data_IF_425991815050
#
_entry.id   IF_425991815050
#
_cell.length_a   1.000
_cell.length_b   1.000
_cell.length_c   1.000
_cell.angle_alpha   90.00
_cell.angle_beta   90.00
_cell.angle_gamma   90.00
#
_symmetry.space_group_name_H-M   'P 1'
#
loop_
_entity.id
_entity.type
_entity.pdbx_description
1 polymer ?
#
# COMPACT_ATOMS: atom_id res chain seq x y z
N UNK A 1 37.51 -69.19 5.94
CA UNK A 1 38.09 -68.27 6.20
C UNK A 1 37.46 -67.21 7.64
N UNK A 2 36.79 -68.09 8.98
CA UNK A 2 38.04 -67.63 10.20
C UNK A 2 37.26 -65.86 9.91
N UNK A 3 36.18 -64.84 11.29
CA UNK A 3 36.26 -65.69 12.68
C UNK A 3 35.61 -64.21 13.42
N UNK A 4 34.34 -64.77 13.86
CA UNK A 4 33.65 -63.87 15.35
C UNK A 4 35.04 -63.79 16.08
N UNK A 5 34.58 -62.99 17.45
CA UNK A 5 33.89 -62.34 17.95
C UNK A 5 34.00 -60.63 18.70
N UNK A 6 32.85 -60.06 19.43
CA UNK A 6 33.00 -59.40 20.47
C UNK A 6 33.04 -57.69 20.16
N UNK A 7 32.05 -56.98 21.31
CA UNK A 7 31.40 -56.05 21.79
C UNK A 7 32.68 -55.09 22.44
N UNK A 8 32.46 -53.69 22.75
CA UNK A 8 31.10 -53.37 22.90
C UNK A 8 30.74 -51.65 22.81
N UNK A 9 29.80 -50.99 22.54
CA UNK A 9 28.93 -49.63 23.31
C UNK A 9 29.50 -48.34 22.49
N UNK A 10 28.24 -47.50 23.19
CA UNK A 10 27.46 -45.59 23.30
C UNK A 10 27.06 -45.85 21.33
N UNK A 11 25.71 -45.74 21.91
CA UNK A 11 25.07 -44.15 23.06
C UNK A 11 23.74 -44.65 23.17
N UNK A 12 23.01 -44.14 24.36
CA UNK A 12 22.03 -43.35 24.82
C UNK A 12 20.59 -44.01 25.29
N UNK A 13 20.00 -43.93 26.65
CA UNK A 13 18.71 -43.05 26.70
C UNK A 13 18.68 -42.23 27.23
N UNK A 14 17.23 -41.61 27.04
CA UNK A 14 17.05 -40.57 28.16
C UNK A 14 16.56 -41.01 29.79
N UNK A 15 16.39 -39.66 30.83
CA UNK A 15 15.74 -39.33 31.96
C UNK A 15 15.70 -37.97 32.10
N UNK A 16 15.02 -37.57 33.27
CA UNK A 16 13.88 -36.92 33.35
C UNK A 16 13.73 -35.63 34.00
N UNK A 17 12.42 -35.00 34.06
CA UNK A 17 11.87 -33.54 34.99
C UNK A 17 12.53 -33.71 36.34
N UNK A 18 13.11 -32.33 36.84
CA UNK A 18 13.30 -32.55 38.38
C UNK A 18 12.07 -31.21 38.76
N UNK A 19 11.69 -31.47 39.87
CA UNK A 19 10.58 -31.26 40.39
C UNK A 19 10.82 -29.58 40.92
N UNK A 20 9.64 -28.84 40.83
CA UNK A 20 9.09 -28.48 41.26
C UNK A 20 8.79 -27.80 42.85
N UNK A 21 9.97 -27.61 43.84
CA UNK A 21 10.05 -27.19 45.17
C UNK A 21 9.46 -26.01 45.87
N UNK A 22 8.77 -25.15 47.00
CA UNK A 22 8.20 -24.04 46.86
C UNK A 22 9.04 -23.28 47.47
N UNK A 23 8.91 -21.80 47.03
CA UNK A 23 8.16 -20.80 47.91
C UNK A 23 9.04 -20.51 48.93
N UNK A 24 10.04 -19.32 48.93
CA UNK A 24 10.94 -18.30 49.50
C UNK A 24 10.22 -16.69 48.86
N UNK A 25 8.76 -15.91 49.10
CA UNK A 25 9.11 -14.70 48.48
C UNK A 25 9.50 -14.52 49.96
N UNK A 26 10.55 -13.41 50.37
CA UNK A 26 9.77 -11.83 50.46
C UNK A 26 10.58 -10.59 49.77
N UNK A 27 10.25 -10.81 48.33
CA UNK A 27 10.41 -9.22 47.61
C UNK A 27 9.80 -8.61 46.68
N UNK A 28 8.89 -9.31 46.29
CA UNK A 28 8.09 -9.13 45.37
C UNK A 28 7.32 -7.57 45.40
N UNK A 29 7.42 -7.42 46.59
CA UNK A 29 6.43 -5.97 46.73
C UNK A 29 7.40 -4.87 46.76
N UNK A 30 8.86 -4.64 46.95
CA UNK A 30 9.67 -4.06 46.90
C UNK A 30 10.30 -3.48 45.55
N UNK A 31 10.38 -4.52 44.53
CA UNK A 31 10.64 -4.99 43.08
C UNK A 31 9.69 -3.94 42.19
N UNK A 32 8.36 -4.28 42.69
CA UNK A 32 7.25 -3.50 41.90
C UNK A 32 6.51 -2.42 42.20
N UNK A 33 6.69 -1.78 43.53
CA UNK A 33 6.77 -0.25 43.60
C UNK A 33 8.02 0.35 42.99
N UNK A 34 9.79 -0.11 42.98
CA UNK A 34 10.37 0.63 41.99
C UNK A 34 10.26 0.03 40.99
N UNK A 35 9.90 -0.74 39.99
CA UNK A 35 9.61 -1.05 38.65
C UNK A 35 8.39 -0.17 38.36
N UNK A 36 7.16 -0.11 38.46
CA UNK A 36 6.60 0.87 38.72
C UNK A 36 6.94 2.76 38.43
N UNK A 37 7.76 2.74 39.71
CA UNK A 37 8.62 4.38 39.45
C UNK A 37 9.18 4.42 38.71
N UNK A 38 10.05 3.18 37.97
CA UNK A 38 10.92 3.31 36.31
C UNK A 38 9.97 3.76 35.51
N UNK A 39 9.01 2.92 35.71
CA UNK A 39 8.17 3.29 34.24
C UNK A 39 7.61 4.15 33.95
N UNK A 40 6.87 4.89 35.23
CA UNK A 40 6.46 6.15 34.73
C UNK A 40 7.40 6.98 34.88
N UNK A 41 8.71 7.42 35.41
CA UNK A 41 9.96 8.47 35.12
C UNK A 41 10.22 8.05 33.04
N UNK A 42 10.07 6.52 32.82
CA UNK A 42 10.61 6.44 31.79
C UNK A 42 9.17 6.92 30.80
N UNK A 43 7.96 6.77 30.99
CA UNK A 43 7.46 7.04 30.40
C UNK A 43 7.37 9.10 30.57
N UNK A 44 7.45 9.49 31.60
CA UNK A 44 7.94 11.08 31.76
C UNK A 44 8.74 11.53 30.71
N UNK A 45 9.58 10.95 30.89
CA UNK A 45 10.74 11.10 29.87
C UNK A 45 10.99 11.04 28.35
N UNK A 46 9.81 10.09 28.12
CA UNK A 46 9.31 9.71 26.70
C UNK A 46 8.84 10.75 26.13
N UNK A 47 7.33 11.36 27.20
CA UNK A 47 6.64 12.37 26.40
C UNK A 47 7.31 13.32 26.21
N UNK A 48 8.17 13.61 27.66
CA UNK A 48 9.09 14.82 27.10
C UNK A 48 9.92 14.62 25.90
N UNK A 49 10.96 13.86 25.22
CA UNK A 49 11.33 13.63 24.44
C UNK A 49 10.32 13.72 23.22
N UNK A 50 9.30 13.39 23.47
CA UNK A 50 7.91 12.98 22.23
C UNK A 50 8.07 14.59 21.75
N UNK A 51 7.45 15.58 22.84
CA UNK A 51 6.98 16.47 22.64
C UNK A 51 7.95 17.70 22.25
N UNK A 52 9.18 17.54 22.76
CA UNK A 52 10.97 18.04 21.78
C UNK A 52 10.72 18.11 21.00
N UNK A 53 10.52 16.36 20.13
CA UNK A 53 10.94 16.11 18.85
C UNK A 53 9.90 16.33 18.07
N UNK A 54 8.30 16.44 18.53
CA UNK A 54 7.52 17.24 17.91
C UNK A 54 7.65 18.93 18.01
N UNK A 55 7.96 19.31 18.55
CA UNK A 55 8.48 20.88 18.41
C UNK A 55 9.67 21.28 18.10
N UNK A 56 10.50 20.66 17.44
CA UNK A 56 11.28 20.69 16.30
C UNK A 56 10.86 20.42 15.06
N UNK A 57 9.80 19.29 15.27
CA UNK A 57 9.69 18.58 13.55
C UNK A 57 8.20 20.11 13.50
N UNK A 58 7.68 20.20 13.97
CA UNK A 58 6.74 21.29 14.03
C UNK A 58 7.50 22.70 13.27
N UNK A 59 8.45 22.86 14.01
CA UNK A 59 9.34 24.40 13.74
C UNK A 59 9.86 23.88 12.28
N UNK A 60 10.45 22.47 12.11
CA UNK A 60 10.89 22.52 10.92
C UNK A 60 9.90 22.39 9.87
N UNK A 61 9.05 21.59 10.10
CA UNK A 61 7.81 21.56 9.08
C UNK A 61 6.84 23.40 8.53
N UNK A 62 6.88 24.31 9.38
CA UNK A 62 6.79 25.47 9.35
C UNK A 62 7.86 26.45 8.44
N UNK A 63 9.22 26.28 8.69
CA UNK A 63 10.10 26.79 8.00
C UNK A 63 9.93 25.95 6.25
N UNK A 64 9.66 24.60 6.36
CA UNK A 64 9.58 24.08 4.95
C UNK A 64 8.27 24.98 4.41
N UNK A 65 7.14 25.05 5.13
CA UNK A 65 5.75 25.00 5.00
C UNK A 65 5.49 26.53 4.25
N UNK A 66 7.13 27.59 4.73
CA UNK A 66 7.20 29.04 4.39
C UNK A 66 7.96 28.63 2.86
N UNK A 67 8.54 27.89 2.71
CA UNK A 67 9.94 27.79 1.80
C UNK A 67 8.42 27.31 0.76
N UNK A 68 7.52 26.12 1.11
CA UNK A 68 6.70 25.83 0.09
C UNK A 68 5.81 26.96 -0.50
N UNK A 69 5.39 27.45 0.56
CA UNK A 69 4.53 28.45 -0.07
C UNK A 69 5.21 29.62 -0.80
N UNK A 70 6.32 30.25 -0.52
CA UNK A 70 6.97 31.27 -1.49
C UNK A 70 7.15 30.63 -2.49
N UNK A 71 7.81 29.54 -2.89
CA UNK A 71 8.26 28.47 -4.10
C UNK A 71 6.63 28.09 -4.65
N UNK A 72 5.56 28.03 -4.08
CA UNK A 72 4.21 27.81 -4.69
C UNK A 72 3.43 28.66 -5.09
N UNK A 73 3.88 30.05 -4.46
CA UNK A 73 3.38 31.47 -5.54
C UNK A 73 3.60 31.29 -6.93
N UNK A 74 5.23 31.21 -7.03
CA UNK A 74 5.40 31.01 -8.61
C UNK A 74 5.03 29.69 -9.33
N UNK A 75 4.89 28.58 -8.49
CA UNK A 75 4.77 27.53 -9.25
C UNK A 75 3.14 27.75 -9.56
N UNK A 76 2.12 27.67 -9.33
CA UNK A 76 0.82 28.90 -9.28
C UNK A 76 0.56 28.57 -10.28
N UNK A 77 1.37 30.09 -10.76
CA UNK A 77 0.92 31.27 -12.08
C UNK A 77 1.25 30.40 -12.98
N UNK A 78 2.40 29.38 -12.82
CA UNK A 78 3.24 28.87 -14.25
C UNK A 78 2.26 27.43 -14.31
N UNK A 79 1.68 27.07 -13.20
CA UNK A 79 0.78 25.82 -13.36
C UNK A 79 -0.43 26.25 -13.70
N UNK A 80 -0.95 27.36 -13.48
CA UNK A 80 -2.20 28.04 -14.17
C UNK A 80 -2.12 27.73 -16.12
N UNK A 81 -0.92 28.41 -15.92
CA UNK A 81 -0.64 28.42 -17.61
C UNK A 81 -0.35 27.29 -18.57
N UNK A 82 0.51 26.47 -17.77
CA UNK A 82 0.58 24.87 -18.30
C UNK A 82 -0.30 23.99 -17.70
N UNK A 83 -1.56 24.01 -17.01
CA UNK A 83 -2.18 23.47 -16.47
C UNK A 83 -3.56 23.27 -18.04
N UNK A 84 -3.29 24.76 -18.24
CA UNK A 84 -4.69 25.23 -19.69
C UNK A 84 -4.34 24.00 -20.93
N UNK A 85 -2.79 24.28 -20.78
CA UNK A 85 -2.13 23.68 -22.19
C UNK A 85 -2.09 22.07 -21.89
N UNK A 86 -2.07 21.63 -20.78
CA UNK A 86 -1.96 20.24 -20.52
C UNK A 86 -3.33 19.72 -19.88
N UNK A 87 -4.34 20.45 -19.77
CA UNK A 87 -6.02 20.09 -19.98
C UNK A 87 -5.96 20.11 -21.48
N UNK A 88 -5.84 20.83 -22.62
CA UNK A 88 -5.65 20.74 -23.79
C UNK A 88 -5.53 19.44 -24.50
N UNK A 89 -4.14 19.22 -24.00
CA UNK A 89 -3.16 17.86 -24.63
C UNK A 89 -3.76 16.28 -23.73
N UNK A 90 -4.49 16.54 -22.52
CA UNK A 90 -4.87 15.28 -21.67
C UNK A 90 -6.20 15.05 -22.68
N UNK A 91 -7.21 16.40 -22.72
CA UNK A 91 -8.00 16.16 -23.21
C UNK A 91 -8.14 15.10 -24.96
N UNK A 92 -7.38 15.47 -25.94
CA UNK A 92 -6.49 15.23 -26.76
C UNK A 92 -6.28 13.56 -26.53
N UNK A 93 -5.32 13.33 -25.82
CA UNK A 93 -4.36 12.21 -25.35
C UNK A 93 -5.85 11.39 -24.66
N UNK A 94 -6.69 11.48 -24.04
CA UNK A 94 -7.48 10.70 -23.46
C UNK A 94 -8.55 10.52 -24.69
N UNK A 95 -8.86 10.88 -25.53
CA UNK A 95 -9.97 10.32 -26.47
C UNK A 95 -8.90 9.67 -27.27
N UNK A 96 -7.47 9.81 -27.75
CA UNK A 96 -6.79 8.57 -28.47
C UNK A 96 -6.62 7.74 -27.81
N UNK A 97 -6.35 8.05 -26.47
CA UNK A 97 -5.63 6.63 -25.55
C UNK A 97 -7.08 5.97 -25.52
N UNK A 98 -8.58 6.73 -25.37
CA UNK A 98 -9.78 5.70 -25.71
C UNK A 98 -9.69 4.71 -26.67
N UNK A 99 -9.13 5.34 -27.84
CA UNK A 99 -9.78 4.78 -29.39
C UNK A 99 -8.11 3.65 -29.10
N UNK A 100 -7.12 3.87 -28.88
CA UNK A 100 -5.88 2.69 -28.62
C UNK A 100 -6.20 1.97 -28.04
N UNK A 101 -6.93 2.21 -26.35
CA UNK A 101 -6.73 1.02 -25.36
C UNK A 101 -8.27 -0.09 -26.36
N UNK A 102 -9.56 0.64 -26.60
CA UNK A 102 -10.15 0.02 -27.75
C UNK A 102 -10.05 -1.11 -28.62
N UNK A 103 -9.08 -0.30 -29.23
CA UNK A 103 -8.55 -1.16 -30.22
C UNK A 103 -7.55 -2.14 -29.56
N UNK A 104 -7.00 -2.18 -28.22
CA UNK A 104 -6.31 -3.38 -28.09
C UNK A 104 -7.18 -3.91 -26.85
N UNK A 105 -8.52 -3.64 -26.16
CA UNK A 105 -9.09 -4.83 -25.52
C UNK A 105 -9.88 -5.18 -26.90
N UNK A 106 -10.12 -4.61 -27.94
CA UNK A 106 -10.87 -5.37 -29.24
C UNK A 106 -10.11 -6.33 -29.73
N UNK A 107 -9.11 -6.16 -30.02
CA UNK A 107 -8.11 -7.16 -30.28
C UNK A 107 -7.50 -8.49 -29.48
N UNK A 108 -7.69 -7.91 -28.19
CA UNK A 108 -7.45 -8.81 -26.98
C UNK A 108 -8.63 -9.88 -26.89
N UNK A 109 -10.03 -9.28 -27.10
CA UNK A 109 -11.54 -9.77 -26.86
C UNK A 109 -11.66 -10.77 -28.43
N UNK A 110 -11.28 -10.63 -29.67
CA UNK A 110 -10.47 -11.39 -30.77
C UNK A 110 -9.88 -12.61 -30.56
N UNK A 111 -8.87 -12.48 -29.89
CA UNK A 111 -7.57 -13.22 -29.85
C UNK A 111 -8.14 -14.25 -28.71
N UNK A 112 -9.01 -13.65 -27.56
CA UNK A 112 -9.58 -14.58 -26.51
C UNK A 112 -10.77 -15.72 -27.06
N UNK A 113 -11.19 -15.09 -27.69
CA UNK A 113 -12.48 -15.62 -28.92
C UNK A 113 -12.10 -16.62 -29.93
N UNK A 114 -11.08 -16.24 -30.48
CA UNK A 114 -10.31 -17.26 -31.21
C UNK A 114 -9.63 -18.73 -30.50
N UNK A 115 -8.86 -18.25 -29.76
CA UNK A 115 -8.95 -19.08 -28.73
C UNK A 115 -9.50 -20.02 -27.55
N UNK A 116 -10.78 -19.30 -27.89
CA UNK A 116 -11.92 -20.04 -26.65
C UNK A 116 -12.16 -21.29 -26.30
N UNK A 117 -12.24 -22.30 -27.09
CA UNK A 117 -12.39 -23.40 -26.93
C UNK A 117 -10.75 -24.46 -26.39
N UNK A 118 -9.83 -23.41 -26.77
CA UNK A 118 -8.56 -23.83 -25.78
C UNK A 118 -8.42 -22.64 -24.41
N UNK A 119 -9.22 -21.69 -23.96
CA UNK A 119 -9.98 -21.62 -22.50
C UNK A 119 -10.46 -21.91 -22.14
N UNK A 120 -11.60 -22.51 -22.60
CA UNK A 120 -12.51 -23.27 -21.63
C UNK A 120 -12.37 -24.42 -21.21
N UNK A 121 -10.81 -25.31 -22.09
CA UNK A 121 -10.76 -26.23 -21.08
C UNK A 121 -9.55 -26.04 -20.26
N UNK A 122 -8.92 -24.68 -20.15
CA UNK A 122 -8.21 -24.53 -18.76
C UNK A 122 -8.82 -24.42 -17.64
N UNK A 123 -9.42 -23.30 -18.01
CA UNK A 123 -10.34 -22.17 -16.66
C UNK A 123 -11.20 -22.75 -15.64
N UNK A 124 -12.00 -23.69 -15.82
CA UNK A 124 -12.95 -23.86 -15.39
C UNK A 124 -14.10 -23.12 -14.48
N UNK A 125 -15.08 -23.94 -13.79
CA UNK A 125 -16.18 -22.88 -13.34
C UNK A 125 -16.47 -22.16 -11.89
N UNK A 126 -14.68 -21.76 -11.48
CA UNK A 126 -14.34 -21.35 -9.55
C UNK A 126 -14.42 -19.61 -10.00
N UNK A 127 -14.44 -19.37 -11.10
CA UNK A 127 -13.64 -17.57 -11.68
C UNK A 127 -15.08 -17.10 -12.08
N UNK A 128 -16.35 -17.62 -12.17
CA UNK A 128 -17.90 -17.37 -12.15
C UNK A 128 -18.36 -15.97 -10.73
N UNK A 129 -17.95 -16.52 -9.79
CA UNK A 129 -18.32 -15.89 -9.04
C UNK A 129 -17.87 -14.46 -8.30
N UNK A 130 -16.75 -14.39 -8.61
CA UNK A 130 -15.14 -13.47 -8.58
C UNK A 130 -16.19 -11.98 -9.53
N UNK A 131 -16.24 -12.68 -10.68
CA UNK A 131 -16.76 -12.23 -12.15
C UNK A 131 -18.18 -11.38 -11.95
N UNK A 132 -19.27 -12.66 -11.19
CA UNK A 132 -20.40 -11.89 -10.94
C UNK A 132 -20.43 -10.37 -10.22
N UNK A 133 -19.54 -10.37 -9.53
CA UNK A 133 -19.79 -9.87 -8.44
C UNK A 133 -19.01 -8.65 -8.73
N UNK A 134 -18.43 -8.33 -9.20
CA UNK A 134 -16.97 -7.72 -9.86
C UNK A 134 -18.28 -7.34 -11.58
N UNK A 135 -19.05 -7.61 -12.00
CA UNK A 135 -19.35 -7.59 -13.01
C UNK A 135 -20.43 -6.20 -12.58
N UNK A 136 -20.96 -6.46 -11.78
CA UNK A 136 -22.42 -5.86 -10.95
C UNK A 136 -21.72 -4.65 -10.69
N UNK A 137 -20.69 -4.52 -9.83
CA UNK A 137 -19.74 -3.31 -9.67
C UNK A 137 -19.31 -2.37 -10.94
N UNK A 138 -18.67 -3.61 -11.64
CA UNK A 138 -18.53 -2.64 -12.87
C UNK A 138 -20.21 -2.16 -13.55
N UNK A 139 -20.85 -2.59 -13.48
CA UNK A 139 -22.10 -2.35 -14.45
C UNK A 139 -22.41 -0.89 -13.92
N UNK A 140 -22.77 -0.92 -12.64
CA UNK A 140 -23.37 -0.14 -11.63
C UNK A 140 -22.23 1.32 -11.78
N UNK A 141 -20.74 1.20 -11.87
CA UNK A 141 -19.82 2.24 -11.90
C UNK A 141 -19.82 2.82 -13.64
N UNK A 142 -19.89 1.74 -14.41
CA UNK A 142 -20.31 1.77 -15.95
C UNK A 142 -21.60 2.96 -16.07
N UNK A 143 -23.01 2.63 -15.67
CA UNK A 143 -23.77 3.49 -15.34
C UNK A 143 -23.27 4.67 -14.93
N UNK A 144 -22.71 4.91 -13.80
CA UNK A 144 -22.16 6.25 -13.57
C UNK A 144 -21.24 6.89 -14.18
N UNK A 145 -20.35 5.99 -14.95
CA UNK A 145 -19.81 6.85 -15.74
C UNK A 145 -20.37 7.29 -17.03
N UNK A 146 -20.99 6.58 -17.76
CA UNK A 146 -21.73 6.88 -18.78
C UNK A 146 -22.69 8.14 -18.40
N UNK A 147 -23.26 8.20 -17.22
CA UNK A 147 -24.13 9.14 -16.39
C UNK A 147 -23.40 10.67 -16.27
N UNK A 148 -22.23 10.55 -16.27
CA UNK A 148 -21.29 11.35 -16.04
C UNK A 148 -20.41 11.72 -16.80
N UNK A 149 -20.73 13.14 -17.62
CA UNK A 149 -19.56 13.77 -18.03
C UNK A 149 -18.44 14.21 -17.84
N UNK A 150 -17.22 13.84 -18.76
CA UNK A 150 -16.09 13.96 -17.98
C UNK A 150 -15.43 15.64 -17.42
N UNK A 151 -16.43 16.55 -17.81
CA UNK A 151 -16.80 17.91 -16.98
C UNK A 151 -17.22 17.37 -15.96
N UNK A 152 -18.39 17.48 -15.16
CA UNK A 152 -18.93 16.71 -13.68
C UNK A 152 -17.82 15.62 -13.06
N UNK A 153 -16.82 15.28 -13.87
CA UNK A 153 -15.96 14.23 -13.39
C UNK A 153 -14.76 14.71 -12.75
N UNK A 154 -14.55 15.73 -13.73
CA UNK A 154 -13.33 16.95 -13.48
C UNK A 154 -13.85 17.65 -12.17
N UNK A 155 -14.92 18.18 -12.18
CA UNK A 155 -15.34 18.91 -10.74
C UNK A 155 -15.37 18.03 -9.83
N UNK A 156 -16.43 16.66 -9.62
CA UNK A 156 -16.21 16.26 -8.84
C UNK A 156 -14.58 15.66 -7.91
N UNK A 157 -13.69 15.40 -8.88
CA UNK A 157 -12.33 15.30 -8.58
C UNK A 157 -12.29 16.28 -8.05
N UNK A 158 -12.08 17.88 -8.35
CA UNK A 158 -11.90 19.27 -7.67
C UNK A 158 -11.94 19.08 -6.62
N UNK A 159 -13.67 18.71 -6.17
CA UNK A 159 -14.11 18.98 -4.88
C UNK A 159 -13.51 17.89 -3.86
N UNK A 160 -13.50 16.72 -4.24
CA UNK A 160 -12.75 15.30 -3.33
C UNK A 160 -11.51 16.37 -3.04
N UNK A 161 -10.48 16.64 -4.02
CA UNK A 161 -8.99 17.07 -3.34
C UNK A 161 -9.14 18.64 -2.59
N UNK A 162 -10.41 18.92 -2.91
CA UNK A 162 -10.87 20.24 -1.95
C UNK A 162 -11.18 19.73 -0.49
N UNK A 163 -11.93 18.78 -0.59
CA UNK A 163 -12.53 18.51 0.79
C UNK A 163 -11.29 17.21 1.40
N UNK A 164 -10.49 16.32 0.80
CA UNK A 164 -9.63 15.63 1.21
C UNK A 164 -8.56 15.61 0.65
N UNK A 165 -7.73 16.95 0.80
CA UNK A 165 -6.14 16.77 0.11
C UNK A 165 -5.05 15.76 0.85
N UNK A 166 -5.26 15.58 1.44
CA UNK A 166 -4.40 14.03 2.23
C UNK A 166 -4.58 13.01 1.53
N UNK A 167 -5.81 12.39 1.62
CA UNK A 167 -6.40 11.36 0.56
C UNK A 167 -6.12 11.60 -0.90
N UNK A 168 -6.21 12.83 -1.58
CA UNK A 168 -6.27 12.89 -2.79
C UNK A 168 -4.59 12.52 -3.10
N UNK A 169 -3.54 13.47 -2.72
CA UNK A 169 -2.26 13.18 -2.06
C UNK A 169 -1.56 11.50 -2.18
N UNK A 170 -2.00 11.07 -0.50
CA UNK A 170 -1.84 9.38 -0.65
C UNK A 170 -2.12 7.90 -2.00
N UNK A 171 -3.58 8.70 -2.39
CA UNK A 171 -3.96 8.42 -3.56
C UNK A 171 -2.68 8.32 -4.84
N UNK A 172 -2.50 9.34 -4.93
CA UNK A 172 -2.01 9.69 -6.14
C UNK A 172 -0.81 9.80 -6.50
N UNK A 173 0.07 9.31 -5.33
CA UNK A 173 1.71 8.86 -5.04
C UNK A 173 1.32 7.13 -4.96
N UNK A 174 0.34 6.42 -4.67
CA UNK A 174 0.65 5.09 -4.94
C UNK A 174 0.15 4.87 -6.50
N UNK A 175 -0.91 6.08 -6.51
CA UNK A 175 -0.61 5.22 -8.55
C UNK A 175 0.82 5.75 -9.59
N UNK A 176 1.45 7.21 -8.90
CA UNK A 176 2.11 7.51 -9.40
C UNK A 176 2.91 6.28 -9.24
N UNK A 177 3.70 5.49 -8.14
CA UNK A 177 4.12 4.73 -7.98
C UNK A 177 3.90 3.44 -8.80
N UNK A 178 2.79 3.34 -8.97
CA UNK A 178 2.38 1.84 -9.83
C UNK A 178 3.16 2.33 -11.39
N UNK A 179 2.71 3.31 -11.58
CA UNK A 179 3.20 3.83 -13.55
C UNK A 179 4.75 3.93 -13.23
N UNK A 180 5.02 4.56 -12.25
CA UNK A 180 6.67 4.49 -12.48
C UNK A 180 7.24 3.15 -12.29
N UNK A 181 6.18 1.97 -11.53
CA UNK A 181 7.24 0.73 -11.72
C UNK A 181 6.47 0.01 -13.00
N UNK A 182 5.90 0.35 -13.42
CA UNK A 182 5.67 0.03 -14.67
C UNK A 182 6.52 0.09 -16.19
N UNK A 183 6.70 1.60 -16.38
CA UNK A 183 7.86 2.20 -16.94
C UNK A 183 9.44 1.39 -17.01
N UNK A 184 9.23 1.91 -15.45
CA UNK A 184 10.69 1.24 -14.63
C UNK A 184 10.75 -0.08 -15.26
N UNK A 185 10.09 -1.05 -15.26
CA UNK A 185 9.80 -2.58 -15.55
C UNK A 185 10.56 -2.83 -17.03
N UNK A 186 9.74 -1.73 -17.84
CA UNK A 186 9.98 -2.10 -18.99
C UNK A 186 11.46 -1.89 -19.51
N UNK A 187 12.19 -0.92 -19.01
CA UNK A 187 13.90 -0.82 -19.36
C UNK A 187 14.82 -1.77 -18.91
N UNK A 188 14.54 -2.99 -18.80
CA UNK A 188 14.83 -4.28 -18.18
C UNK A 188 15.11 -5.60 -18.58
N UNK A 189 14.72 -5.26 -20.47
CA UNK A 189 14.56 -6.47 -21.42
C UNK A 189 15.61 -6.55 -22.19
#
# INVERSE_FOLDING_TARGET
MAKTPAKPAAKKPAAPRAKAAAAKAPAKSANTEVAKAKFSKALDDAKAGAAALGAEAKTRAEAYRDQAVAKSGEWVDEAKVYGEQAKKKAGELAVEGKSRASDAISGLGKLVSDNAETIDDRFGTKYGDYARTASRKMQETAAKIEAKDLDELGDDAREFVRKSPGLAVGIAAVAGFFLARLFSGSNKS
#
